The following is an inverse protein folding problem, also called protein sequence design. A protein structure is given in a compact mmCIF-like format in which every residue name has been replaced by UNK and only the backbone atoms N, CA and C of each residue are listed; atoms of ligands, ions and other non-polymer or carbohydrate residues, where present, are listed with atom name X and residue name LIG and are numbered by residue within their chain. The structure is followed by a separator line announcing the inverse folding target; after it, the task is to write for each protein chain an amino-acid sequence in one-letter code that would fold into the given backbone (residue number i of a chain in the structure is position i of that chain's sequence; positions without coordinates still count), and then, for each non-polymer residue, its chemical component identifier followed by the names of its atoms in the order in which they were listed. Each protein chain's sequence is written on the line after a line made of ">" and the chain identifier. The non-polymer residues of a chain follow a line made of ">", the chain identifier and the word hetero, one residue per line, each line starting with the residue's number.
data_IF_313118221501
#
_entry.id   IF_313118221501
#
_cell.length_a   1.000
_cell.length_b   1.000
_cell.length_c   1.000
_cell.angle_alpha   90.00
_cell.angle_beta   90.00
_cell.angle_gamma   90.00
#
_symmetry.space_group_name_H-M   'P 1'
#
loop_
_entity.id
_entity.type
_entity.pdbx_description
1 polymer ?
#
# COMPACT_ATOMS: atom_id res chain seq x y z
N UNK A 1 -16.05 -17.43 1.03
CA UNK A 1 -14.29 -16.85 0.99
C UNK A 1 -14.08 -15.62 1.64
N UNK A 2 -12.97 -14.96 2.71
CA UNK A 2 -12.77 -13.71 3.31
C UNK A 2 -11.38 -13.64 2.22
N UNK A 3 -11.41 -11.95 2.19
CA UNK A 3 -10.54 -10.89 1.61
C UNK A 3 -9.97 -10.17 2.62
N UNK A 4 -9.56 -10.25 3.09
CA UNK A 4 -8.86 -8.91 3.99
C UNK A 4 -8.36 -7.84 3.37
N UNK A 5 -8.19 -6.96 3.64
CA UNK A 5 -8.33 -5.44 2.98
C UNK A 5 -7.27 -4.39 4.37
N UNK A 6 -6.19 -4.23 3.87
CA UNK A 6 -5.20 -3.81 4.59
C UNK A 6 -4.89 -2.36 4.33
N UNK A 7 -5.29 -1.52 4.72
CA UNK A 7 -4.99 0.08 4.58
C UNK A 7 -3.66 0.81 5.70
N UNK A 8 -2.98 1.37 5.23
CA UNK A 8 -1.87 2.35 5.60
C UNK A 8 -1.52 3.41 4.92
N UNK A 9 -1.26 4.42 5.09
CA UNK A 9 -1.05 6.00 4.47
C UNK A 9 0.11 6.04 4.02
N UNK A 10 1.21 6.07 5.85
CA UNK A 10 2.66 6.43 5.23
C UNK A 10 3.47 5.28 6.01
N UNK A 11 4.50 4.99 4.71
CA UNK A 11 5.71 3.93 5.06
C UNK A 11 7.14 4.83 5.67
N UNK A 12 6.71 5.29 6.79
CA UNK A 12 7.84 6.33 7.38
C UNK A 12 8.27 6.37 8.60
N UNK A 13 9.37 6.50 9.32
CA UNK A 13 9.53 7.00 10.52
C UNK A 13 8.92 8.45 10.74
N UNK A 14 7.69 8.73 11.35
CA UNK A 14 7.51 9.58 11.32
C UNK A 14 8.50 11.16 12.39
N UNK A 15 8.49 11.87 12.26
CA UNK A 15 9.74 13.29 12.48
C UNK A 15 9.28 13.39 13.65
N UNK A 16 10.19 13.57 14.53
CA UNK A 16 10.08 14.18 16.60
C UNK A 16 8.80 15.07 16.54
N UNK A 17 8.30 15.60 16.00
CA UNK A 17 7.72 16.96 16.53
C UNK A 17 6.13 16.53 15.03
N UNK A 18 6.24 15.39 14.97
CA UNK A 18 4.52 14.72 14.50
C UNK A 18 3.96 15.01 15.40
N UNK A 19 2.49 15.33 14.71
CA UNK A 19 1.28 15.31 15.57
C UNK A 19 0.81 14.07 15.93
N UNK A 20 -0.38 13.50 16.26
CA UNK A 20 -0.93 12.50 16.70
C UNK A 20 -0.97 11.60 15.56
N UNK A 21 -1.45 12.37 14.83
CA UNK A 21 -1.84 11.33 13.22
C UNK A 21 -1.12 10.97 12.96
N UNK A 22 -0.19 12.03 12.22
CA UNK A 22 1.01 11.97 11.48
C UNK A 22 1.80 10.56 12.20
N UNK A 23 1.84 10.11 13.30
CA UNK A 23 2.21 9.05 13.84
C UNK A 23 1.16 8.24 14.23
N UNK A 24 0.11 7.85 14.39
CA UNK A 24 -0.73 7.24 14.77
C UNK A 24 -0.73 6.60 12.74
N UNK A 25 -1.20 7.19 11.85
CA UNK A 25 -1.15 6.87 10.26
C UNK A 25 0.16 5.97 9.68
N UNK A 26 1.24 6.36 10.79
CA UNK A 26 2.52 5.77 10.16
C UNK A 26 2.95 4.33 10.52
N UNK A 27 3.46 3.94 9.43
CA UNK A 27 4.08 2.29 9.57
C UNK A 27 5.85 2.62 9.44
N UNK A 28 6.98 2.31 10.18
CA UNK A 28 8.30 2.29 9.77
C UNK A 28 8.41 1.06 8.43
N UNK A 29 9.69 1.43 7.91
CA UNK A 29 9.68 0.51 6.72
C UNK A 29 10.06 -0.98 7.22
N UNK A 30 11.20 -0.81 8.21
CA UNK A 30 11.35 -2.26 9.02
C UNK A 30 10.05 -2.63 9.39
N UNK A 31 9.02 -2.24 9.66
CA UNK A 31 7.54 -3.12 10.20
C UNK A 31 7.16 -3.35 9.13
N UNK A 32 7.07 -2.59 7.99
CA UNK A 32 6.14 -2.87 6.82
C UNK A 32 7.16 -4.11 6.01
N UNK A 33 7.96 -4.05 6.14
CA UNK A 33 8.96 -5.12 5.83
C UNK A 33 8.48 -6.35 6.53
N UNK A 34 8.40 -6.35 7.86
CA UNK A 34 8.00 -7.51 8.58
C UNK A 34 7.03 -8.04 8.38
N UNK A 35 6.36 -6.84 8.32
CA UNK A 35 4.49 -7.46 7.91
C UNK A 35 4.52 -8.40 6.33
N UNK A 36 5.06 -7.53 5.29
CA UNK A 36 5.43 -8.25 3.93
C UNK A 36 5.57 -9.92 4.41
N UNK A 37 6.75 -10.34 4.32
CA UNK A 37 7.57 -11.20 5.08
C UNK A 37 6.81 -12.35 5.67
N UNK A 38 5.71 -11.84 6.41
CA UNK A 38 5.18 -12.49 7.36
C UNK A 38 3.70 -12.80 6.66
N UNK A 39 3.55 -12.20 5.51
CA UNK A 39 2.06 -12.34 5.14
C UNK A 39 2.59 -13.63 3.90
N UNK A 40 4.14 -13.52 3.34
CA UNK A 40 4.98 -14.39 2.38
C UNK A 40 5.43 -15.48 2.71
N UNK A 41 5.45 -15.87 4.15
CA UNK A 41 5.36 -16.80 5.04
C UNK A 41 4.36 -17.58 5.43
N UNK A 42 3.56 -17.23 5.31
CA UNK A 42 1.89 -17.50 5.77
C UNK A 42 0.87 -18.25 4.17
N UNK A 43 2.05 -17.32 3.03
CA UNK A 43 1.43 -18.01 2.24
C UNK A 43 0.28 -17.07 1.32
N UNK A 44 0.21 -15.86 1.86
CA UNK A 44 -0.67 -15.12 1.75
C UNK A 44 -0.38 -14.74 -0.14
N UNK A 45 -1.23 -14.17 -0.82
CA UNK A 45 -0.91 -13.82 -2.26
C UNK A 45 -1.80 -12.76 -2.62
N UNK A 46 -1.27 -11.35 -2.80
CA UNK A 46 -1.79 -9.89 -3.08
C UNK A 46 -2.54 -10.00 -4.10
N UNK A 47 -3.90 -9.30 -4.16
CA UNK A 47 -4.75 -9.29 -5.14
C UNK A 47 -4.66 -7.85 -5.63
N UNK A 48 -5.53 -7.26 -6.62
CA UNK A 48 -6.11 -5.90 -6.98
C UNK A 48 -7.39 -6.01 -6.40
N UNK A 49 -7.88 -4.64 -6.44
CA UNK A 49 -9.41 -4.76 -6.46
C UNK A 49 -10.31 -4.92 -7.71
N UNK A 50 -9.45 -4.83 -9.17
CA UNK A 50 -10.11 -5.50 -9.83
C UNK A 50 -10.44 -7.14 -9.61
N UNK A 51 -9.20 -7.82 -8.98
CA UNK A 51 -9.58 -9.35 -9.21
C UNK A 51 -10.66 -9.82 -8.63
N UNK A 52 -10.46 -8.95 -6.88
CA UNK A 52 -11.87 -8.82 -5.98
C UNK A 52 -13.29 -8.84 -6.58
N UNK A 53 -13.64 -7.78 -7.76
CA UNK A 53 -14.45 -7.20 -8.36
C UNK A 53 -14.82 -8.34 -9.70
N UNK A 54 -14.06 -8.83 -10.12
CA UNK A 54 -14.29 -10.01 -11.16
C UNK A 54 -14.53 -11.59 -10.25
N UNK A 55 -14.34 -11.65 -9.02
CA UNK A 55 -14.64 -12.84 -8.25
C UNK A 55 -15.96 -12.92 -8.35
N UNK A 56 -16.45 -11.64 -7.45
CA UNK A 56 -18.25 -11.05 -6.72
C UNK A 56 -18.72 -11.22 -8.31
N UNK A 57 -18.28 -10.59 -8.96
CA UNK A 57 -19.30 -10.67 -11.00
C UNK A 57 -18.96 -11.83 -11.50
N UNK A 58 -17.90 -12.32 -11.39
CA UNK A 58 -17.96 -13.32 -12.99
C UNK A 58 -17.48 -14.57 -12.03
N UNK A 59 -17.08 -15.10 -11.28
CA UNK A 59 -16.99 -15.78 -10.19
C UNK A 59 -15.13 -16.03 -10.57
N UNK A 60 -15.07 -15.72 -11.12
CA UNK A 60 -13.41 -15.50 -11.25
C UNK A 60 -12.43 -16.06 -10.12
N UNK A 61 -11.51 -17.58 -10.23
CA UNK A 61 -10.93 -17.67 -9.56
C UNK A 61 -9.66 -16.88 -8.67
N UNK A 62 -9.98 -16.69 -7.51
CA UNK A 62 -8.79 -15.96 -6.30
C UNK A 62 -7.68 -17.10 -5.91
N UNK A 63 -6.63 -16.65 -5.77
CA UNK A 63 -5.79 -17.47 -4.79
C UNK A 63 -6.17 -17.89 -3.34
N UNK A 64 -5.61 -18.99 -2.83
CA UNK A 64 -6.45 -19.61 -1.41
C UNK A 64 -6.13 -18.98 -0.62
N UNK A 65 -5.41 -17.75 -0.73
CA UNK A 65 -5.34 -17.30 0.78
C UNK A 65 -4.75 -15.50 0.26
N UNK A 66 -6.34 -15.13 -0.30
CA UNK A 66 -6.12 -13.49 -1.46
C UNK A 66 -5.90 -12.54 -0.09
N UNK A 67 -4.98 -11.44 -0.47
CA UNK A 67 -5.06 -10.07 0.75
C UNK A 67 -5.01 -9.16 -0.34
N UNK A 68 -5.28 -7.84 -0.25
CA UNK A 68 -5.51 -6.24 -0.64
C UNK A 68 -4.60 -5.52 0.24
N UNK A 69 -3.65 -5.05 -0.21
CA UNK A 69 -2.93 -3.89 0.51
C UNK A 69 -3.46 -2.33 0.00
N UNK A 70 -3.88 -1.92 0.49
CA UNK A 70 -4.72 -0.50 0.10
C UNK A 70 -3.29 0.55 0.85
N UNK A 71 -3.01 1.69 -0.46
CA UNK A 71 -2.06 2.75 -0.07
C UNK A 71 -3.19 4.10 0.41
N UNK A 72 -3.40 5.16 1.19
CA UNK A 72 -3.87 6.33 0.92
C UNK A 72 -3.72 7.50 0.75
N UNK A 73 -3.97 8.66 0.59
CA UNK A 73 -3.42 10.14 0.45
C UNK A 73 -2.41 10.55 -1.12
N UNK A 74 -1.76 9.24 -1.38
CA UNK A 74 -0.41 9.74 -1.95
C UNK A 74 0.93 9.90 -1.74
N UNK A 75 1.24 9.96 -0.28
CA UNK A 75 2.51 10.50 -0.06
C UNK A 75 3.73 10.25 -0.86
N UNK A 76 4.96 10.57 -0.75
CA UNK A 76 6.17 10.20 -1.30
C UNK A 76 6.68 9.21 -0.86
N UNK A 77 6.26 8.87 0.25
CA UNK A 77 7.19 7.72 0.98
C UNK A 77 6.33 6.14 0.31
N UNK A 78 4.81 6.08 -0.20
CA UNK A 78 4.79 5.28 -0.80
C UNK A 78 5.55 4.94 -2.13
N UNK A 79 6.54 5.80 -2.35
CA UNK A 79 6.95 5.25 -3.84
C UNK A 79 8.58 5.10 -3.25
N UNK A 80 8.79 6.05 -2.29
CA UNK A 80 10.29 5.60 -1.81
C UNK A 80 11.03 4.20 -0.84
N UNK A 81 9.54 3.97 0.03
CA UNK A 81 9.87 2.83 0.70
C UNK A 81 8.78 2.00 0.35
N UNK A 82 7.90 2.42 0.44
CA UNK A 82 6.79 1.40 -0.13
C UNK A 82 6.69 -0.29 -1.31
N UNK A 83 6.78 0.83 -2.23
CA UNK A 83 6.80 0.51 -3.67
C UNK A 83 8.08 -0.31 -3.79
N UNK A 84 9.54 -0.21 -3.24
CA UNK A 84 11.03 -1.53 -3.90
C UNK A 84 10.94 -2.83 -2.70
N UNK A 85 9.54 -2.27 -1.61
CA UNK A 85 9.59 -3.57 -0.67
C UNK A 85 8.54 -4.78 -1.27
N UNK A 86 7.53 -3.62 -2.01
CA UNK A 86 6.56 -4.38 -2.59
C UNK A 86 6.96 -5.71 -3.98
N UNK A 87 7.90 -4.92 -4.97
CA UNK A 87 8.54 -5.48 -5.61
C UNK A 87 9.90 -6.81 -4.99
N UNK A 88 10.71 -6.62 -3.99
CA UNK A 88 11.13 -7.38 -3.27
C UNK A 88 10.03 -8.39 -3.10
N UNK A 89 8.79 -8.40 -2.80
CA UNK A 89 8.50 -9.65 -2.31
C UNK A 89 7.58 -10.31 -3.44
N UNK A 90 7.50 -10.08 -5.13
CA UNK A 90 6.49 -9.70 -5.70
C UNK A 90 4.90 -9.49 -5.43
N UNK A 91 4.39 -8.54 -4.29
CA UNK A 91 3.41 -7.97 -4.11
C UNK A 91 2.70 -7.04 -5.08
N UNK A 92 1.45 -6.78 -4.87
CA UNK A 92 0.68 -5.76 -5.87
C UNK A 92 0.24 -4.64 -4.67
N UNK A 93 -0.01 -3.70 -5.02
CA UNK A 93 -0.88 -2.78 -4.08
C UNK A 93 -1.41 -1.80 -4.65
N UNK A 94 -2.78 -1.05 -4.00
CA UNK A 94 -3.57 -0.39 -5.00
C UNK A 94 -3.26 1.20 -4.13
N UNK A 95 -2.91 2.06 -5.20
CA UNK A 95 -2.66 3.42 -4.12
C UNK A 95 -4.05 4.38 -4.46
N UNK A 96 -4.48 5.39 -3.39
CA UNK A 96 -5.54 5.85 -3.52
C UNK A 96 -4.95 7.26 -3.64
N UNK A 97 -5.10 8.23 -5.23
CA UNK A 97 -3.91 9.39 -5.06
C UNK A 97 -4.50 10.65 -5.06
N UNK A 98 -4.47 11.26 -4.23
CA UNK A 98 -4.88 12.86 -4.30
C UNK A 98 -3.86 13.37 -5.47
N UNK A 99 -5.18 13.70 -6.01
CA UNK A 99 -4.39 14.59 -7.21
C UNK A 99 -4.43 16.02 -7.41
N UNK A 100 -4.12 16.91 -6.43
CA UNK A 100 -4.48 18.26 -6.53
C UNK A 100 -3.04 18.69 -5.99
N UNK A 101 -3.00 18.01 -4.39
CA UNK A 101 -1.30 18.35 -3.94
C UNK A 101 -0.10 18.15 -5.31
N UNK A 102 -0.48 17.16 -6.01
CA UNK A 102 0.64 16.39 -7.29
C UNK A 102 0.37 17.32 -8.00
N UNK A 103 -0.03 17.97 -8.84
CA UNK A 103 -0.76 19.02 -9.55
C UNK A 103 -0.25 20.01 -8.75
N UNK A 104 -0.08 20.60 -7.42
CA UNK A 104 0.41 22.10 -7.20
C UNK A 104 1.88 21.64 -6.63
N UNK A 105 2.79 20.31 -7.27
CA UNK A 105 4.10 19.97 -7.08
C UNK A 105 4.15 19.97 -5.59
N UNK A 106 3.50 19.63 -4.21
CA UNK A 106 3.84 19.59 -2.97
C UNK A 106 4.49 18.70 -2.75
N UNK A 107 5.60 18.99 -1.96
CA UNK A 107 7.20 17.72 -1.95
C UNK A 107 6.82 16.93 -0.87
N UNK A 108 5.68 16.23 -0.60
CA UNK A 108 5.63 15.58 0.21
C UNK A 108 4.49 14.39 -0.30
N UNK A 109 3.89 14.93 -1.57
CA UNK A 109 3.73 14.14 -2.12
C UNK A 109 4.11 13.30 -3.56
N UNK A 110 3.42 12.67 -4.23
CA UNK A 110 4.29 11.65 -4.76
C UNK A 110 4.18 12.86 -6.03
N UNK A 111 4.73 12.33 -7.28
CA UNK A 111 5.07 13.40 -8.88
C UNK A 111 4.54 12.63 -9.48
N UNK A 112 3.47 12.72 -10.72
CA UNK A 112 3.18 12.62 -11.71
C UNK A 112 3.96 11.79 -12.64
N UNK A 113 5.59 11.92 -12.20
CA UNK A 113 6.47 10.65 -13.07
C UNK A 113 6.92 9.66 -12.46
N UNK A 114 6.41 9.86 -10.49
CA UNK A 114 6.43 8.45 -9.60
C UNK A 114 5.00 7.59 -9.98
N UNK A 115 4.17 8.23 -10.67
CA UNK A 115 2.41 7.48 -10.70
C UNK A 115 2.56 6.69 -11.95
N UNK A 116 3.80 7.01 -13.08
CA UNK A 116 3.32 6.36 -14.38
C UNK A 116 3.72 5.10 -13.79
#
# INVERSE_FOLDING_TARGET
>A
MRVPILMYHHIAVPPPDADIYRRDLSVTPENFAAQLQYLAEQGYQTITLYDLVYYLALGWPLPPKPIILTFDDGYRDNYTHAFPLLQEYDFVGTFFILTEPIDQKHEEYLTWNQVR
#
